data_IF_391678309342
#
_entry.id   IF_391678309342
#
_cell.length_a   1.000
_cell.length_b   1.000
_cell.length_c   1.000
_cell.angle_alpha   90.00
_cell.angle_beta   90.00
_cell.angle_gamma   90.00
#
_symmetry.space_group_name_H-M   'P 1'
#
loop_
_entity.id
_entity.type
_entity.pdbx_description
1 polymer ?
#
# COMPACT_ATOMS: atom_id res chain seq x y z
N UNK A 1 -28.73 64.11 -2.92
CA UNK A 1 -28.13 63.86 -3.06
C UNK A 1 -27.58 62.78 -3.63
N UNK A 2 -26.90 62.38 -4.91
CA UNK A 2 -26.53 61.15 -5.77
C UNK A 2 -25.64 60.31 -4.40
N UNK A 3 -25.58 59.37 -3.97
CA UNK A 3 -24.87 58.20 -3.53
C UNK A 3 -24.01 57.84 -4.59
N UNK A 4 -22.87 57.94 -4.12
CA UNK A 4 -21.79 57.28 -4.93
C UNK A 4 -21.80 56.10 -5.21
N UNK A 5 -22.43 55.51 -6.11
CA UNK A 5 -22.55 54.13 -6.29
C UNK A 5 -21.35 53.23 -6.20
N UNK A 6 -20.05 53.39 -6.59
CA UNK A 6 -18.91 53.19 -6.37
C UNK A 6 -18.21 52.62 -5.27
N UNK A 7 -18.64 52.94 -4.33
CA UNK A 7 -18.38 52.39 -3.11
C UNK A 7 -19.70 51.58 -1.89
N UNK A 8 -20.56 51.66 -1.86
CA UNK A 8 -21.07 50.27 -1.73
C UNK A 8 -21.10 49.34 -2.64
N UNK A 9 -20.61 49.06 -4.24
CA UNK A 9 -20.15 48.05 -4.47
C UNK A 9 -19.14 47.59 -4.26
N UNK A 10 -18.38 48.18 -3.85
CA UNK A 10 -16.71 47.96 -3.07
C UNK A 10 -17.46 47.26 -1.64
N UNK A 11 -17.59 47.76 -0.55
CA UNK A 11 -18.23 47.04 0.47
C UNK A 11 -19.25 45.93 0.09
N UNK A 12 -19.85 45.38 -1.18
CA UNK A 12 -20.57 44.43 -1.29
C UNK A 12 -19.56 43.31 -2.03
N UNK A 13 -18.25 43.96 -2.67
CA UNK A 13 -17.73 42.93 -3.33
C UNK A 13 -17.20 42.31 -1.86
N UNK A 14 -16.28 42.87 -0.90
CA UNK A 14 -15.51 42.56 0.00
C UNK A 14 -16.28 42.10 1.04
N UNK A 15 -17.67 41.80 1.41
CA UNK A 15 -18.37 41.02 1.95
C UNK A 15 -18.80 39.39 1.09
N UNK A 16 -18.92 39.62 0.10
CA UNK A 16 -18.76 38.57 -1.03
C UNK A 16 -17.01 37.36 -1.13
N UNK A 17 -16.57 38.38 -1.08
CA UNK A 17 -14.41 37.58 -1.06
C UNK A 17 -14.61 37.44 0.81
N UNK A 18 -15.16 37.92 1.84
CA UNK A 18 -15.00 37.33 2.65
C UNK A 18 -16.04 36.03 3.45
N UNK A 19 -16.99 36.11 2.57
CA UNK A 19 -17.60 35.46 3.02
C UNK A 19 -17.34 33.84 2.06
N UNK A 20 -16.83 33.65 0.94
CA UNK A 20 -15.69 32.68 0.11
C UNK A 20 -15.29 32.32 1.07
N UNK A 21 -13.86 33.07 1.17
CA UNK A 21 -12.50 33.30 1.98
C UNK A 21 -12.97 32.32 3.54
N UNK A 22 -14.22 32.74 4.24
CA UNK A 22 -14.86 32.25 5.31
C UNK A 22 -15.71 30.43 4.80
N UNK A 23 -15.67 30.26 3.85
CA UNK A 23 -16.42 28.96 3.69
C UNK A 23 -15.29 27.90 2.97
N UNK A 24 -14.09 28.55 2.25
CA UNK A 24 -12.97 27.81 2.75
C UNK A 24 -12.53 27.60 3.69
N UNK A 25 -12.64 28.15 3.92
CA UNK A 25 -11.38 28.13 5.79
C UNK A 25 -12.04 27.07 6.50
N UNK A 26 -13.55 26.80 6.34
CA UNK A 26 -13.86 25.75 7.11
C UNK A 26 -14.18 24.34 6.69
N UNK A 27 -13.16 24.02 5.22
CA UNK A 27 -13.07 23.04 5.10
C UNK A 27 -12.41 21.96 6.04
N UNK A 28 -12.33 21.05 6.35
CA UNK A 28 -11.24 20.30 7.31
C UNK A 28 -10.79 19.22 6.58
N UNK A 29 -9.45 19.80 5.48
CA UNK A 29 -8.99 19.41 4.42
C UNK A 29 -7.83 18.44 4.60
N UNK A 30 -6.74 19.68 5.40
CA UNK A 30 -5.55 18.42 5.88
C UNK A 30 -5.66 17.39 6.55
N UNK A 31 -6.75 17.06 7.15
CA UNK A 31 -6.84 15.74 7.75
C UNK A 31 -7.66 14.50 6.94
N UNK A 32 -7.79 15.03 5.82
CA UNK A 32 -8.06 13.78 4.79
C UNK A 32 -7.17 13.41 4.22
N UNK A 33 -6.33 14.08 3.00
CA UNK A 33 -5.11 12.98 2.28
C UNK A 33 -4.21 13.15 3.61
N UNK A 34 -3.63 13.41 4.82
CA UNK A 34 -2.86 12.45 5.87
C UNK A 34 -3.56 11.36 6.29
N UNK A 35 -4.78 11.08 6.31
CA UNK A 35 -5.14 9.35 6.36
C UNK A 35 -4.69 8.51 5.28
N UNK A 36 -4.75 9.40 3.93
CA UNK A 36 -4.57 8.39 2.82
C UNK A 36 -2.98 7.78 2.63
N UNK A 37 -1.97 9.05 3.38
CA UNK A 37 -0.65 8.71 3.12
C UNK A 37 -0.23 7.87 3.75
N UNK A 38 -1.21 7.84 5.28
CA UNK A 38 -0.93 6.68 6.33
C UNK A 38 -1.21 5.52 6.03
N UNK A 39 -2.77 5.09 5.21
CA UNK A 39 -3.16 4.01 4.40
C UNK A 39 -1.92 3.41 3.73
N UNK A 40 -1.43 4.22 3.13
CA UNK A 40 -0.18 3.56 2.23
C UNK A 40 0.92 3.19 2.54
N UNK A 41 1.33 3.83 3.75
CA UNK A 41 2.36 3.72 4.58
C UNK A 41 2.01 2.34 5.11
N UNK A 42 1.31 2.55 5.69
CA UNK A 42 0.66 0.98 7.01
C UNK A 42 0.66 -0.13 5.49
N UNK A 43 -0.01 0.13 4.49
CA UNK A 43 0.26 -0.81 3.37
C UNK A 43 1.64 -1.11 3.21
N UNK A 44 2.62 -0.36 2.98
CA UNK A 44 4.20 -1.09 2.63
C UNK A 44 4.61 -1.94 3.67
N UNK A 45 4.61 -0.93 4.94
CA UNK A 45 4.97 -1.59 6.47
C UNK A 45 4.47 -3.52 6.72
N UNK A 46 3.06 -3.36 6.53
CA UNK A 46 2.32 -4.65 6.21
C UNK A 46 2.84 -5.50 5.12
N UNK A 47 2.90 -5.40 4.02
CA UNK A 47 3.64 -5.75 3.25
C UNK A 47 5.09 -6.48 3.36
N UNK A 48 5.98 -5.90 3.54
CA UNK A 48 7.59 -5.87 3.97
C UNK A 48 7.36 -6.81 5.17
N UNK A 49 5.97 -7.31 6.60
CA UNK A 49 5.57 -7.86 7.29
C UNK A 49 5.43 -9.30 6.90
N UNK A 50 4.42 -9.17 5.74
CA UNK A 50 4.43 -10.40 5.30
C UNK A 50 5.15 -10.68 4.54
N UNK A 51 6.47 -10.31 3.44
CA UNK A 51 7.18 -10.72 2.47
C UNK A 51 8.25 -11.57 4.00
N UNK A 52 8.52 -11.25 5.41
CA UNK A 52 9.09 -11.56 6.51
C UNK A 52 8.66 -12.72 6.48
N UNK A 53 6.96 -13.14 6.95
CA UNK A 53 6.43 -14.01 7.35
C UNK A 53 6.52 -15.17 6.28
N UNK A 54 6.59 -15.44 5.07
CA UNK A 54 6.59 -15.86 4.22
C UNK A 54 7.44 -16.02 3.60
N UNK A 55 9.30 -15.60 4.25
CA UNK A 55 10.31 -16.01 4.18
C UNK A 55 10.51 -17.33 4.90
N UNK A 56 10.03 -16.63 5.92
CA UNK A 56 10.15 -18.33 7.17
C UNK A 56 9.18 -18.97 6.62
N UNK A 57 8.35 -19.06 6.10
CA UNK A 57 7.44 -20.27 5.52
C UNK A 57 8.06 -21.15 4.37
N UNK A 58 8.91 -20.10 3.60
CA UNK A 58 10.33 -20.45 2.44
C UNK A 58 11.50 -21.48 3.12
N UNK A 59 11.49 -20.99 4.17
CA UNK A 59 13.04 -21.65 5.11
C UNK A 59 12.11 -23.10 5.99
N UNK A 60 10.49 -23.16 6.49
CA UNK A 60 10.14 -23.75 7.23
C UNK A 60 10.39 -24.12 8.56
N UNK A 61 10.67 -22.50 8.90
CA UNK A 61 10.56 -22.34 10.18
C UNK A 61 9.15 -21.75 10.77
N UNK A 62 8.27 -22.94 11.13
CA UNK A 62 7.55 -22.60 12.52
C UNK A 62 6.31 -22.04 12.30
N UNK A 63 5.94 -21.16 11.19
CA UNK A 63 5.23 -19.76 10.85
C UNK A 63 3.89 -20.46 10.70
N UNK A 64 2.80 -19.95 11.42
CA UNK A 64 1.64 -20.87 11.44
C UNK A 64 1.00 -20.28 10.10
N UNK A 65 0.68 -21.01 9.63
CA UNK A 65 0.07 -20.34 8.08
C UNK A 65 -1.09 -19.62 8.27
N UNK A 66 -2.16 -19.51 9.63
CA UNK A 66 -2.85 -19.22 9.54
C UNK A 66 -3.04 -17.52 10.08
N UNK A 67 -1.58 -17.24 10.53
CA UNK A 67 -0.97 -15.34 10.68
C UNK A 67 -0.60 -15.15 9.37
N UNK A 68 -0.21 -16.38 8.38
CA UNK A 68 0.50 -15.57 7.15
C UNK A 68 -1.01 -15.21 6.56
N UNK A 69 -1.78 -16.33 6.43
CA UNK A 69 -3.46 -15.93 5.64
C UNK A 69 -4.12 -14.87 6.10
N UNK A 70 -3.89 -14.31 7.47
CA UNK A 70 -4.57 -13.43 7.82
C UNK A 70 -3.59 -11.86 7.48
N UNK A 71 -2.57 -11.81 7.41
CA UNK A 71 -1.76 -10.76 6.90
C UNK A 71 -2.34 -10.86 5.62
N UNK A 72 -2.01 -11.83 4.70
CA UNK A 72 -2.46 -11.53 3.10
C UNK A 72 -4.12 -11.24 2.90
N UNK A 73 -4.62 -11.79 3.92
CA UNK A 73 -6.36 -10.92 4.09
C UNK A 73 -6.14 -9.27 4.16
N UNK A 74 -5.19 -8.80 5.67
CA UNK A 74 -5.51 -7.87 5.72
C UNK A 74 -4.93 -6.58 4.69
N UNK A 75 -3.97 -7.21 3.85
CA UNK A 75 -3.13 -6.42 1.84
C UNK A 75 -4.66 -6.71 1.19
N UNK A 76 -5.24 -7.17 1.03
CA UNK A 76 -6.37 -7.53 0.43
C UNK A 76 -7.41 -6.22 0.77
N UNK A 77 -7.66 -6.30 1.83
CA UNK A 77 -8.50 -5.50 2.49
C UNK A 77 -8.55 -3.87 2.33
N UNK A 78 -7.00 -3.72 2.57
CA UNK A 78 -6.48 -2.14 1.81
C UNK A 78 -6.66 -1.93 1.19
N UNK A 79 -5.93 -2.71 0.19
CA UNK A 79 -6.43 -2.76 -1.52
C UNK A 79 -8.03 -1.87 -1.65
N UNK A 80 -8.86 -2.88 -1.26
CA UNK A 80 -10.28 -2.60 -1.76
C UNK A 80 -11.08 -1.61 -0.70
N UNK A 81 -10.59 -1.43 0.53
CA UNK A 81 -11.07 0.20 1.50
C UNK A 81 -10.40 1.33 0.67
N UNK A 82 -8.67 1.42 0.38
CA UNK A 82 -8.57 2.57 -0.33
C UNK A 82 -9.16 2.69 -1.61
N UNK A 83 -9.21 2.26 -2.50
CA UNK A 83 -10.12 2.19 -3.76
C UNK A 83 -11.44 2.52 -3.19
N UNK A 84 -12.12 2.07 -2.91
CA UNK A 84 -13.70 2.37 -2.14
C UNK A 84 -13.54 3.77 -1.41
N UNK A 85 -12.44 4.01 -0.62
CA UNK A 85 -12.15 5.63 -0.19
C UNK A 85 -11.69 6.78 -1.36
N UNK A 86 -11.12 6.09 -2.01
CA UNK A 86 -11.10 7.30 -3.45
C UNK A 86 -12.16 7.49 -4.28
N UNK A 87 -12.92 6.65 -4.12
CA UNK A 87 -14.15 6.67 -4.50
C UNK A 87 -15.20 7.76 -4.19
N UNK A 88 -15.35 7.59 -2.78
CA UNK A 88 -15.79 8.61 -1.99
C UNK A 88 -15.27 9.98 -1.43
N UNK A 89 -14.11 9.98 -1.60
CA UNK A 89 -12.89 11.52 -1.67
C UNK A 89 -13.66 12.01 -2.58
N UNK A 90 -13.26 11.76 -4.44
CA UNK A 90 -13.75 12.10 -5.34
C UNK A 90 -15.42 11.95 -5.52
N UNK A 91 -16.50 11.55 -4.82
CA UNK A 91 -17.60 12.26 -4.57
C UNK A 91 -18.06 13.55 -3.93
N UNK A 92 -16.83 13.75 -2.69
CA UNK A 92 -17.09 14.82 -1.87
C UNK A 92 -16.03 16.24 -2.33
N UNK A 93 -15.71 16.01 -3.21
CA UNK A 93 -15.46 16.82 -4.40
C UNK A 93 -14.17 17.55 -3.84
N UNK A 94 -13.28 15.88 -3.48
CA UNK A 94 -11.63 16.24 -3.29
C UNK A 94 -10.65 15.85 -4.71
N UNK A 95 -9.89 16.50 -4.19
CA UNK A 95 -9.01 16.11 -5.25
C UNK A 95 -8.44 14.48 -5.07
N UNK A 96 -8.62 13.60 -6.42
CA UNK A 96 -8.53 12.06 -6.73
C UNK A 96 -7.28 12.00 -7.22
N UNK A 97 -6.23 10.93 -6.98
CA UNK A 97 -5.84 10.32 -8.14
C UNK A 97 -5.99 9.58 -9.45
N UNK A 98 -5.16 9.68 -10.33
CA UNK A 98 -6.08 8.77 -11.29
C UNK A 98 -6.63 7.77 -11.11
N UNK A 99 -7.72 7.40 -11.46
CA UNK A 99 -8.40 5.93 -11.47
C UNK A 99 -8.07 5.37 -12.06
N UNK A 100 -6.70 5.45 -13.35
CA UNK A 100 -6.13 4.27 -13.75
C UNK A 100 -5.09 3.56 -12.83
N UNK A 101 -4.55 4.97 -11.76
CA UNK A 101 -3.79 4.36 -10.95
C UNK A 101 -3.80 3.65 -9.83
N UNK A 102 -4.82 3.91 -9.19
CA UNK A 102 -5.83 3.51 -7.99
C UNK A 102 -6.39 1.89 -8.43
N UNK A 103 -6.40 1.60 -9.91
CA UNK A 103 -6.91 0.67 -10.26
C UNK A 103 -5.81 -0.99 -10.58
N UNK A 104 -4.92 -0.27 -10.79
CA UNK A 104 -3.74 -0.80 -10.88
C UNK A 104 -3.03 -1.15 -9.42
N UNK A 105 -3.31 -0.17 -9.06
CA UNK A 105 -2.85 -0.59 -7.37
C UNK A 105 -3.44 -1.91 -6.75
N UNK A 106 -4.68 -1.71 -6.89
CA UNK A 106 -5.29 -2.40 -6.66
C UNK A 106 -5.17 -4.32 -6.94
N UNK A 107 -5.59 -3.75 -8.29
CA UNK A 107 -5.21 -5.24 -9.03
C UNK A 107 -3.53 -5.90 -8.85
N UNK A 108 -2.72 -4.98 -8.52
CA UNK A 108 -1.60 -5.41 -8.37
C UNK A 108 -1.31 -6.11 -7.02
N UNK A 109 -1.98 -5.55 -5.82
CA UNK A 109 -2.04 -6.21 -4.89
C UNK A 109 -2.59 -7.36 -4.49
N UNK A 110 -4.18 -7.47 -5.12
CA UNK A 110 -5.03 -9.02 -5.25
C UNK A 110 -4.30 -10.01 -6.09
N UNK A 111 -2.99 -9.23 -7.20
CA UNK A 111 -2.69 -10.38 -8.19
C UNK A 111 -1.81 -10.70 -7.66
N UNK A 112 -0.64 -9.97 -6.27
CA UNK A 112 0.23 -10.59 -5.84
C UNK A 112 -0.44 -11.46 -4.04
N UNK A 113 -1.47 -10.82 -3.45
CA UNK A 113 -1.66 -11.54 -2.62
C UNK A 113 -2.37 -13.09 -3.04
N UNK A 114 -3.05 -13.48 -4.12
CA UNK A 114 -3.10 -14.82 -5.12
C UNK A 114 -1.82 -15.92 -4.97
N UNK A 115 -1.25 -14.77 -5.66
CA UNK A 115 0.22 -15.49 -5.66
C UNK A 115 1.15 -16.27 -4.68
N UNK A 116 0.72 -14.94 -3.66
CA UNK A 116 1.48 -15.78 -2.54
C UNK A 116 0.71 -16.76 -1.66
N UNK A 117 -0.83 -16.63 -1.67
CA UNK A 117 -1.36 -17.86 -1.40
C UNK A 117 -1.28 -19.12 -1.90
N UNK A 118 -0.89 -18.76 -3.09
CA UNK A 118 -1.25 -20.38 -4.04
C UNK A 118 0.32 -20.64 -3.42
N UNK A 119 1.47 -20.18 -3.27
CA UNK A 119 2.65 -20.70 -2.78
C UNK A 119 2.75 -21.06 -1.71
N UNK A 120 1.90 -20.40 -0.85
CA UNK A 120 2.16 -20.51 0.77
C UNK A 120 1.73 -22.25 0.58
N UNK A 121 0.16 -22.69 0.12
CA UNK A 121 -0.03 -24.04 -0.36
C UNK A 121 1.09 -25.11 -0.74
N UNK A 122 1.50 -24.23 -1.41
CA UNK A 122 2.18 -25.37 -2.27
C UNK A 122 3.65 -26.10 -1.09
N UNK A 123 4.02 -24.60 -0.76
CA UNK A 123 5.05 -24.76 -0.23
C UNK A 123 4.68 -25.91 1.29
N UNK A 124 3.74 -25.58 2.04
CA UNK A 124 3.03 -26.35 2.87
C UNK A 124 3.25 -28.04 2.71
N UNK A 125 2.48 -28.05 1.22
CA UNK A 125 2.66 -29.18 0.80
C UNK A 125 4.32 -30.47 0.21
N UNK A 126 5.03 -29.27 0.15
CA UNK A 126 6.11 -29.90 -0.45
C UNK A 126 7.06 -29.67 1.13
N UNK A 127 6.70 -29.45 2.10
CA UNK A 127 7.47 -29.75 3.42
C UNK A 127 6.80 -30.70 4.13
N UNK A 128 5.53 -31.34 3.75
CA UNK A 128 4.97 -32.29 4.09
C UNK A 128 4.99 -33.59 3.30
N UNK A 129 5.50 -33.27 2.04
CA UNK A 129 6.09 -34.22 1.91
C UNK A 129 7.48 -34.55 1.64
N UNK A 130 8.37 -33.67 1.99
CA UNK A 130 9.52 -33.60 2.61
C UNK A 130 9.93 -34.31 3.98
N UNK A 131 9.12 -34.01 4.85
CA UNK A 131 8.85 -34.76 5.90
C UNK A 131 8.74 -36.16 5.86
N UNK A 132 8.10 -36.63 4.54
CA UNK A 132 7.50 -38.40 4.88
C UNK A 132 9.16 -39.06 3.77
N UNK A 133 9.67 -38.25 2.91
CA UNK A 133 10.91 -38.57 2.55
C UNK A 133 12.17 -38.96 3.45
N UNK A 134 11.56 -37.71 4.55
CA UNK A 134 12.89 -38.40 6.03
C UNK A 134 12.81 -39.35 6.87
N UNK A 135 11.15 -39.66 6.77
CA UNK A 135 11.10 -40.96 7.66
C UNK A 135 11.45 -42.20 6.95
N UNK A 136 11.52 -41.80 5.39
CA UNK A 136 11.28 -43.51 4.81
C UNK A 136 12.83 -43.43 4.66
N UNK A 137 13.77 -42.46 5.00
CA UNK A 137 15.42 -42.45 4.99
C UNK A 137 15.57 -42.73 5.85
N UNK A 138 15.06 -42.10 7.28
CA UNK A 138 15.35 -42.97 8.32
C UNK A 138 14.96 -44.64 8.82
N UNK A 139 13.96 -44.97 8.10
CA UNK A 139 13.64 -46.33 8.12
C UNK A 139 14.70 -47.48 7.27
N UNK A 140 15.05 -46.90 5.87
CA UNK A 140 16.17 -47.41 5.25
C UNK A 140 17.43 -47.18 5.27
N UNK A 141 18.15 -46.51 6.14
CA UNK A 141 19.41 -45.95 5.95
C UNK A 141 20.17 -47.07 4.86
N UNK A 142 20.38 -45.61 3.92
CA UNK A 142 21.67 -46.24 2.60
C UNK A 142 22.73 -45.26 2.52
N UNK A 143 23.90 -45.30 2.41
CA UNK A 143 25.31 -44.91 2.15
C UNK A 143 24.77 -43.15 1.21
N UNK A 144 23.45 -43.38 0.50
CA UNK A 144 23.38 -42.04 -0.39
C UNK A 144 22.46 -40.99 0.81
N UNK A 145 22.44 -41.50 1.93
CA UNK A 145 21.49 -40.66 2.63
C UNK A 145 21.58 -38.99 3.16
N UNK A 146 23.45 -39.00 3.49
CA UNK A 146 23.49 -38.11 3.73
C UNK A 146 24.06 -36.50 2.43
N UNK A 147 24.87 -37.17 1.46
CA UNK A 147 24.35 -36.56 0.15
C UNK A 147 22.87 -36.41 -0.17
N UNK A 148 22.10 -36.75 0.18
CA UNK A 148 20.42 -36.59 -0.68
C UNK A 148 20.70 -35.78 0.64
N UNK A 149 20.31 -35.69 1.54
CA UNK A 149 19.82 -34.48 2.59
C UNK A 149 20.80 -32.95 2.97
N UNK A 150 21.87 -33.44 2.62
CA UNK A 150 22.17 -31.92 2.02
C UNK A 150 21.82 -31.24 1.05
N UNK A 151 21.21 -32.00 -0.51
CA UNK A 151 20.03 -31.42 -1.19
C UNK A 151 19.39 -30.80 -1.01
N UNK A 152 18.49 -31.97 0.03
CA UNK A 152 17.17 -31.60 0.80
C UNK A 152 16.98 -30.14 1.56
N UNK A 153 17.84 -29.72 2.49
CA UNK A 153 18.32 -29.12 2.97
C UNK A 153 18.74 -28.29 2.50
N UNK A 154 19.24 -27.50 1.30
CA UNK A 154 19.51 -27.04 0.65
C UNK A 154 18.34 -25.76 -0.18
N UNK A 155 17.37 -27.56 -0.82
CA UNK A 155 15.96 -26.85 -0.97
C UNK A 155 15.09 -26.60 -0.16
N UNK A 156 14.78 -27.15 0.82
CA UNK A 156 14.71 -26.16 2.16
C UNK A 156 14.67 -24.98 2.26
N UNK A 157 15.89 -24.64 1.81
CA UNK A 157 16.47 -23.20 2.41
C UNK A 157 15.90 -22.37 1.24
N UNK A 158 15.96 -22.78 0.14
CA UNK A 158 15.06 -22.34 -1.18
C UNK A 158 16.21 -21.71 -1.76
N UNK A 159 16.94 -22.70 -2.14
CA UNK A 159 17.63 -22.60 -3.34
C UNK A 159 16.88 -23.64 -4.69
N UNK A 160 17.24 -23.07 -5.80
CA UNK A 160 17.13 -24.53 -6.60
C UNK A 160 18.07 -25.16 -6.79
N UNK A 161 17.85 -26.65 -7.04
CA UNK A 161 18.43 -27.88 -6.61
C UNK A 161 18.29 -28.81 -7.36
N UNK A 162 19.47 -29.23 -8.63
CA UNK A 162 18.93 -30.70 -9.08
C UNK A 162 19.19 -32.15 -8.78
N UNK A 163 18.63 -32.47 -8.59
CA UNK A 163 19.22 -34.12 -8.60
C UNK A 163 20.45 -34.63 -9.47
N UNK A 164 21.35 -33.96 -9.37
CA UNK A 164 22.43 -34.09 -10.83
C UNK A 164 23.48 -35.29 -9.71
N UNK A 165 23.72 -36.42 -10.15
CA UNK A 165 24.77 -37.73 -9.56
C UNK A 165 24.44 -38.53 -8.69
N UNK A 166 22.92 -38.21 -8.66
CA UNK A 166 22.55 -39.02 -7.03
C UNK A 166 21.95 -40.62 -7.73
N UNK A 167 22.11 -42.04 -7.65
CA UNK A 167 21.49 -43.37 -7.77
C UNK A 167 20.67 -43.14 -6.82
N UNK A 168 19.33 -43.15 -6.58
CA UNK A 168 18.57 -43.40 -5.63
C UNK A 168 17.88 -44.85 -5.59
N UNK A 169 17.48 -45.13 -4.51
CA UNK A 169 16.75 -46.45 -4.39
C UNK A 169 15.38 -46.57 -4.91
N UNK A 170 15.09 -47.41 -6.00
CA UNK A 170 13.54 -47.37 -6.68
C UNK A 170 12.52 -46.91 -5.81
N UNK A 171 12.83 -47.14 -4.61
CA UNK A 171 11.53 -46.93 -3.62
C UNK A 171 11.12 -45.21 -2.88
N UNK A 172 12.14 -44.89 -3.29
CA UNK A 172 12.21 -43.07 -2.82
C UNK A 172 12.29 -42.01 -4.16
N UNK A 173 12.95 -43.05 -5.50
CA UNK A 173 13.35 -42.04 -6.32
C UNK A 173 12.54 -41.16 -6.73
N UNK A 174 11.76 -41.56 -7.55
CA UNK A 174 10.17 -40.86 -8.10
C UNK A 174 9.74 -39.78 -6.81
N UNK A 175 9.67 -39.96 -5.72
CA UNK A 175 8.96 -38.79 -4.91
C UNK A 175 9.99 -37.85 -4.45
N UNK A 176 11.51 -38.22 -4.72
CA UNK A 176 12.62 -37.09 -4.53
C UNK A 176 13.09 -36.41 -5.79
N UNK A 177 12.84 -37.29 -7.25
CA UNK A 177 12.85 -36.18 -8.54
C UNK A 177 11.48 -35.19 -7.78
N UNK A 178 10.50 -35.59 -7.97
CA UNK A 178 8.78 -34.88 -7.54
C UNK A 178 9.62 -33.60 -6.90
N UNK A 179 10.05 -33.72 -5.78
CA UNK A 179 10.23 -33.04 -4.33
C UNK A 179 11.09 -32.11 -4.83
N UNK A 180 12.22 -32.07 -6.03
CA UNK A 180 13.21 -31.68 -6.92
C UNK A 180 12.54 -30.30 -7.87
N UNK A 181 11.66 -31.15 -8.49
CA UNK A 181 10.78 -30.48 -9.73
C UNK A 181 9.97 -29.55 -8.86
N UNK A 182 9.32 -29.69 -8.40
CA UNK A 182 8.41 -28.62 -7.20
C UNK A 182 8.75 -28.00 -6.97
N UNK A 183 10.00 -28.01 -6.00
CA UNK A 183 11.25 -27.20 -5.19
C UNK A 183 11.69 -25.64 -6.52
N UNK A 184 12.26 -25.92 -7.24
CA UNK A 184 12.04 -25.34 -8.89
C UNK A 184 10.94 -24.60 -9.15
N UNK A 185 9.73 -25.04 -9.50
CA UNK A 185 8.55 -24.33 -9.58
C UNK A 185 8.19 -22.94 -8.64
N UNK A 186 8.32 -23.59 -7.57
CA UNK A 186 8.40 -23.13 -6.18
C UNK A 186 9.81 -21.75 -6.23
N UNK A 187 11.18 -22.23 -6.09
CA UNK A 187 12.03 -21.08 -6.64
C UNK A 187 11.54 -20.01 -7.27
N UNK A 188 10.72 -20.50 -8.88
CA UNK A 188 10.82 -19.77 -9.84
C UNK A 188 9.65 -18.76 -9.76
N UNK A 189 8.49 -19.65 -9.13
CA UNK A 189 7.52 -18.62 -8.60
C UNK A 189 7.61 -17.90 -7.21
N UNK A 190 8.69 -18.00 -6.24
CA UNK A 190 9.54 -17.22 -5.39
C UNK A 190 9.89 -15.73 -5.67
N UNK A 191 10.44 -15.82 -6.82
CA UNK A 191 11.18 -14.60 -7.70
C UNK A 191 10.11 -13.98 -8.52
N UNK A 192 9.36 -13.94 -8.43
CA UNK A 192 8.15 -13.93 -9.81
C UNK A 192 7.45 -12.33 -8.56
N UNK A 193 7.46 -12.88 -7.29
CA UNK A 193 7.09 -11.48 -5.88
C UNK A 193 7.81 -10.65 -6.18
N UNK A 194 8.26 -10.38 -7.34
CA UNK A 194 8.83 -9.01 -7.89
C UNK A 194 8.06 -7.51 -7.24
N UNK A 195 8.53 -6.86 -6.34
CA UNK A 195 7.87 -6.30 -5.26
C UNK A 195 8.20 -4.99 -5.77
N UNK A 196 8.89 -4.72 -6.93
CA UNK A 196 9.09 -3.10 -7.40
C UNK A 196 8.34 -2.45 -7.96
N UNK A 197 6.96 -3.42 -8.62
CA UNK A 197 6.14 -2.70 -9.43
C UNK A 197 4.82 -2.00 -8.45
N UNK A 198 4.69 -3.29 -7.48
CA UNK A 198 3.16 -2.72 -6.15
C UNK A 198 3.72 -1.40 -5.60
N UNK A 199 4.88 -1.73 -5.16
CA UNK A 199 5.58 -0.28 -4.34
C UNK A 199 5.84 1.07 -5.25
N UNK A 200 6.42 0.83 -6.62
CA UNK A 200 5.97 2.31 -7.51
C UNK A 200 5.25 2.30 -7.70
N UNK A 201 3.90 1.79 -7.69
CA UNK A 201 2.45 2.51 -8.22
C UNK A 201 2.13 2.96 -6.17
N UNK A 202 2.59 2.47 -5.44
CA UNK A 202 1.70 3.09 -3.89
C UNK A 202 3.31 3.87 -3.87
N UNK A 203 4.13 4.16 -3.80
CA UNK A 203 4.86 5.41 -4.22
C UNK A 203 4.59 6.77 -5.22
N UNK A 204 3.85 6.54 -6.51
CA UNK A 204 3.12 7.03 -7.28
C UNK A 204 2.47 7.90 -6.45
N UNK A 205 0.93 7.18 -5.84
CA UNK A 205 0.21 7.96 -5.29
C UNK A 205 0.74 8.14 -4.13
N UNK A 206 1.53 7.58 -3.13
CA UNK A 206 2.18 8.47 -1.88
C UNK A 206 2.08 9.84 -2.20
N UNK A 207 3.17 9.69 -3.38
CA UNK A 207 3.87 11.23 -3.45
C UNK A 207 2.68 12.38 -4.35
N UNK A 208 1.29 12.02 -4.91
CA UNK A 208 0.32 12.42 -5.10
C UNK A 208 -0.48 13.18 -4.16
N UNK A 209 -0.57 12.16 -2.85
CA UNK A 209 -0.97 12.54 -1.69
C UNK A 209 -0.60 13.33 -1.09
N UNK A 210 0.79 13.35 -0.98
CA UNK A 210 1.99 14.37 -0.19
C UNK A 210 2.03 16.08 -1.08
N UNK A 211 1.97 15.88 -2.16
CA UNK A 211 1.52 17.14 -2.74
C UNK A 211 0.38 18.02 -2.35
N UNK A 212 -0.99 16.97 -2.84
CA UNK A 212 -1.89 17.76 -2.25
C UNK A 212 -1.85 18.39 -1.08
N UNK A 213 -1.80 17.39 -0.10
CA UNK A 213 -1.42 17.63 0.92
C UNK A 213 -0.53 18.77 1.50
N UNK A 214 0.71 19.12 1.16
CA UNK A 214 1.42 20.32 0.84
C UNK A 214 0.85 21.31 0.55
N UNK A 215 0.28 21.48 -0.58
CA UNK A 215 -0.66 22.54 -1.29
C UNK A 215 -1.31 23.57 -0.73
N UNK A 216 -2.58 22.57 0.29
CA UNK A 216 -3.43 22.38 1.51
C UNK A 216 -2.72 23.43 2.32
N UNK A 217 -1.59 22.24 2.78
CA UNK A 217 -1.11 23.41 4.18
C UNK A 217 -0.43 24.57 3.91
N UNK A 218 -0.13 25.05 2.48
CA UNK A 218 0.28 26.46 1.99
C UNK A 218 -1.06 27.53 1.41
N UNK A 219 -1.96 26.91 1.69
CA UNK A 219 -3.38 27.26 0.98
C UNK A 219 -4.30 27.80 2.54
N UNK A 220 -3.88 26.86 3.61
CA UNK A 220 -4.63 26.91 4.94
C UNK A 220 -3.87 28.11 5.84
N UNK A 221 -2.64 28.27 5.54
CA UNK A 221 -1.63 29.23 5.72
C UNK A 221 -2.40 31.13 5.40
N UNK A 222 -2.36 30.61 3.89
CA UNK A 222 -2.53 32.15 3.14
C UNK A 222 -3.90 32.67 3.17
N UNK A 223 -5.26 31.72 3.60
CA UNK A 223 -6.40 32.25 3.71
C UNK A 223 -6.58 33.12 4.65
N UNK A 224 -6.26 32.92 6.55
CA UNK A 224 -6.26 33.97 7.34
C UNK A 224 -5.58 34.90 6.88
N UNK A 225 -4.44 35.42 6.35
CA UNK A 225 -3.75 36.02 5.81
C UNK A 225 -4.62 37.46 4.91
N UNK A 226 -5.07 36.92 3.71
CA UNK A 226 -5.90 37.18 3.32
C UNK A 226 -7.18 37.76 3.48
N UNK A 227 -7.87 37.19 4.62
CA UNK A 227 -9.50 37.22 5.58
C UNK A 227 -8.78 38.83 6.69
N UNK A 228 -7.42 38.62 7.24
CA UNK A 228 -7.49 40.04 7.94
C UNK A 228 -6.94 41.07 7.23
N UNK A 229 -6.14 40.29 6.10
CA UNK A 229 -6.50 42.31 4.92
C UNK A 229 -7.63 42.65 4.52
N UNK A 230 -8.61 41.70 3.85
CA UNK A 230 -9.77 42.08 3.18
C UNK A 230 -10.59 42.82 4.52
N UNK A 231 -10.48 42.16 5.67
CA UNK A 231 -10.89 42.98 7.02
C UNK A 231 -10.92 44.58 7.29
N UNK A 232 -9.35 44.25 7.34
CA UNK A 232 -9.00 45.69 8.20
C UNK A 232 -9.09 46.72 6.61
N UNK A 233 -9.24 46.40 5.55
CA UNK A 233 -9.49 47.11 3.95
C UNK A 233 -11.15 47.52 4.04
N UNK A 234 -12.39 46.53 4.51
CA UNK A 234 -13.56 46.79 4.84
C UNK A 234 -13.41 47.67 6.31
N UNK A 235 -12.89 47.70 7.31
CA UNK A 235 -13.02 48.40 8.37
C UNK A 235 -12.37 49.93 7.85
N UNK A 236 -11.15 50.37 7.26
CA UNK A 236 -10.91 51.09 6.77
C UNK A 236 -11.97 51.85 5.34
N UNK A 237 -12.50 50.94 4.95
CA UNK A 237 -13.78 51.38 4.18
C UNK A 237 -14.91 51.82 4.60
N UNK A 238 -14.77 51.88 5.95
CA UNK A 238 -16.37 51.71 6.42
C UNK A 238 -15.67 53.11 7.69
N UNK A 239 -14.79 53.56 8.26
CA UNK A 239 -14.25 54.30 8.46
C UNK A 239 -14.41 55.50 7.51
N UNK A 240 -13.82 55.66 6.43
CA UNK A 240 -13.53 56.40 5.64
C UNK A 240 -15.54 57.06 5.14
N UNK A 241 -16.57 56.30 5.21
CA UNK A 241 -17.12 56.33 5.09
C UNK A 241 -18.40 57.06 6.31
N UNK A 242 -18.16 57.15 7.39
CA UNK A 242 -18.18 57.32 8.67
C UNK A 242 -17.69 58.78 8.61
N UNK A 243 -17.15 59.31 8.18
CA UNK A 243 -16.01 60.49 8.73
C UNK A 243 -16.59 61.26 7.29
N UNK A 244 -16.68 60.91 5.99
CA UNK A 244 -17.01 61.48 5.20
C UNK A 244 -18.50 61.96 4.88
N UNK A 245 -19.39 61.18 5.76
CA UNK A 245 -20.75 61.33 5.42
C UNK A 245 -20.86 62.44 6.90
N UNK A 246 -20.16 62.82 7.66
CA UNK A 246 -20.27 64.12 8.20
C UNK A 246 -19.65 65.64 8.00
N UNK A 247 -19.02 65.38 6.76
CA UNK A 247 -19.04 67.05 6.22
C UNK A 247 -19.72 66.99 4.84
#
# INVERSE_FOLDING_TARGET
MKIQTPWIWLVVVLTICLTALFYVSQKPQVAVYSQYVKSLCDYQFADASLMRSMERVRSGNGVDSAIVLSQMMALREVALSFDAGIQKLEQAGFSAPPAASVSLFKSSVLAKVSCLQRYLSERMAWHAELGKVYRLMEMNPSDVGLPLMRKLDSARAGYAVVPDDLVLPESINKRVESLFQKNVDLYEAWNQFDNDKTLSVSDELLHFFQMENLKEISLSEKVPLAFYFLSLVLLLATFFFIFKSKQ
#
